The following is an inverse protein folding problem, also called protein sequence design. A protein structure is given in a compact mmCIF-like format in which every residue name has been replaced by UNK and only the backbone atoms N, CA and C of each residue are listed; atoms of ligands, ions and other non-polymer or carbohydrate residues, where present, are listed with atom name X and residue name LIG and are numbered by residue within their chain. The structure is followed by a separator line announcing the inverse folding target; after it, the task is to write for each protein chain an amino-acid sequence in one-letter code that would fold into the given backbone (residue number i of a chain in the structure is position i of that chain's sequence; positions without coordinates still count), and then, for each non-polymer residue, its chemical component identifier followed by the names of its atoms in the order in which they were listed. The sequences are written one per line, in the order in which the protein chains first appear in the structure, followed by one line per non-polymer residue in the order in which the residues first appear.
data_IF_183603133732
#
_entry.id   IF_183603133732
#
_cell.length_a   1.000
_cell.length_b   1.000
_cell.length_c   1.000
_cell.angle_alpha   90.00
_cell.angle_beta   90.00
_cell.angle_gamma   90.00
#
_symmetry.space_group_name_H-M   'P 1'
#
loop_
_entity.id
_entity.type
_entity.pdbx_description
1 polymer ?
#
# COMPACT_ATOMS: atom_id res chain seq x y z
N UNK A 1 19.78 8.25 -29.27
CA UNK A 1 18.57 7.88 -29.96
C UNK A 1 17.48 6.43 -29.25
N UNK A 2 16.30 6.85 -28.74
CA UNK A 2 15.36 5.89 -29.04
C UNK A 2 15.20 4.83 -30.17
N UNK A 3 15.39 3.92 -30.16
CA UNK A 3 14.94 3.15 -31.19
C UNK A 3 13.60 2.45 -30.81
N UNK A 4 12.24 2.06 -31.80
CA UNK A 4 10.95 1.08 -31.58
C UNK A 4 11.44 -0.23 -32.06
N UNK A 5 10.91 -1.11 -31.03
CA UNK A 5 11.26 -2.69 -31.29
C UNK A 5 10.21 -3.22 -30.85
N UNK A 6 10.30 -4.28 -31.27
CA UNK A 6 9.65 -5.40 -30.20
C UNK A 6 9.87 -5.62 -29.61
N UNK A 7 9.00 -6.07 -28.30
CA UNK A 7 9.50 -6.24 -26.67
C UNK A 7 10.12 -7.49 -26.87
N UNK A 8 9.73 -8.81 -27.26
CA UNK A 8 10.87 -9.98 -27.78
C UNK A 8 12.14 -9.85 -28.05
N UNK A 9 12.43 -9.10 -28.64
CA UNK A 9 13.96 -8.65 -29.27
C UNK A 9 14.47 -8.31 -27.99
N UNK A 10 14.43 -7.63 -27.12
CA UNK A 10 15.14 -6.99 -26.03
C UNK A 10 15.02 -7.66 -24.89
N UNK A 11 13.92 -8.33 -24.58
CA UNK A 11 13.13 -8.58 -23.15
C UNK A 11 12.81 -10.08 -23.67
N UNK A 12 13.50 -11.37 -22.60
CA UNK A 12 13.02 -12.55 -22.52
C UNK A 12 11.70 -12.26 -21.97
N UNK A 13 10.65 -13.67 -22.56
CA UNK A 13 9.36 -13.18 -22.03
C UNK A 13 8.99 -14.81 -21.45
N UNK A 14 8.47 -14.98 -20.01
CA UNK A 14 8.81 -16.27 -19.48
C UNK A 14 10.07 -17.08 -19.59
N UNK A 15 10.97 -17.17 -19.63
CA UNK A 15 12.34 -18.03 -19.65
C UNK A 15 12.15 -19.01 -19.47
N UNK A 16 12.43 -20.14 -19.90
CA UNK A 16 12.71 -21.69 -19.31
C UNK A 16 13.67 -21.50 -18.40
N UNK A 17 13.26 -21.92 -17.27
CA UNK A 17 14.06 -22.45 -15.69
C UNK A 17 14.10 -23.53 -15.18
N UNK A 18 15.10 -24.41 -14.62
CA UNK A 18 15.23 -25.77 -14.57
C UNK A 18 14.90 -25.60 -12.96
N UNK A 19 14.12 -26.17 -12.42
CA UNK A 19 13.44 -26.36 -10.92
C UNK A 19 13.42 -28.00 -10.71
N UNK A 20 13.67 -28.60 -10.00
CA UNK A 20 13.04 -30.04 -9.93
C UNK A 20 11.81 -30.37 -8.93
N UNK A 21 10.84 -30.99 -9.74
CA UNK A 21 9.51 -31.05 -8.90
C UNK A 21 9.60 -31.74 -7.97
N UNK A 22 9.37 -31.41 -6.48
CA UNK A 22 9.51 -31.54 -4.70
C UNK A 22 10.59 -30.92 -4.35
N UNK A 23 11.53 -30.12 -5.03
CA UNK A 23 12.66 -29.82 -4.43
C UNK A 23 11.98 -28.30 -3.52
N UNK A 24 12.26 -28.33 -2.34
CA UNK A 24 12.38 -27.08 -1.42
C UNK A 24 12.79 -25.88 -2.17
N UNK A 25 12.14 -24.45 -2.77
CA UNK A 25 12.62 -23.11 -2.47
C UNK A 25 11.24 -21.95 -2.68
N UNK A 26 12.04 -20.95 -2.91
CA UNK A 26 11.54 -19.97 -2.29
C UNK A 26 9.95 -19.45 -3.40
N UNK A 27 8.94 -19.51 -2.69
CA UNK A 27 7.86 -19.13 -3.73
C UNK A 27 7.15 -17.88 -3.29
N UNK A 28 6.83 -17.00 -4.47
CA UNK A 28 6.12 -16.04 -4.29
C UNK A 28 4.56 -16.23 -4.88
N UNK A 29 3.63 -16.20 -3.93
CA UNK A 29 2.00 -16.48 -4.31
C UNK A 29 1.18 -15.04 -4.80
N UNK A 30 0.36 -15.19 -5.61
CA UNK A 30 -0.37 -13.72 -5.92
C UNK A 30 -0.75 -12.79 -4.91
N UNK A 31 -0.70 -12.90 -3.64
CA UNK A 31 -0.92 -12.64 -2.91
C UNK A 31 0.24 -11.47 -2.04
N UNK A 32 1.04 -12.54 -1.83
CA UNK A 32 2.38 -11.73 -1.64
C UNK A 32 2.79 -10.37 -2.91
N UNK A 33 2.42 -9.98 -3.44
CA UNK A 33 2.74 -8.90 -4.40
C UNK A 33 1.97 -7.83 -4.19
N UNK A 34 2.27 -6.75 -3.23
CA UNK A 34 1.72 -5.53 -3.17
C UNK A 34 1.40 -4.73 -4.15
N UNK A 35 0.49 -4.04 -4.11
CA UNK A 35 0.16 -2.95 -5.56
C UNK A 35 1.09 -2.06 -6.04
N UNK A 36 1.34 -1.63 -6.51
CA UNK A 36 2.23 -0.49 -7.23
C UNK A 36 3.58 -0.79 -6.32
N UNK A 37 3.90 -1.59 -5.48
CA UNK A 37 5.49 -1.44 -5.23
C UNK A 37 6.87 -2.48 -6.02
N UNK A 38 7.68 -2.36 -6.08
CA UNK A 38 8.75 -2.56 -6.86
C UNK A 38 8.77 -3.92 -6.33
N UNK A 39 9.21 -3.91 -4.72
CA UNK A 39 10.31 -4.93 -3.94
C UNK A 39 8.96 -6.28 -3.96
N UNK A 40 9.41 -6.94 -3.52
CA UNK A 40 8.45 -8.80 -3.58
C UNK A 40 8.92 -8.32 -1.36
N UNK A 41 7.64 -8.48 -0.72
CA UNK A 41 8.33 -7.86 0.65
C UNK A 41 8.26 -9.56 1.42
N UNK A 42 7.38 -10.40 0.99
CA UNK A 42 7.60 -11.35 1.37
C UNK A 42 7.40 -13.20 0.53
N UNK A 43 8.06 -13.86 1.09
CA UNK A 43 8.00 -15.14 0.41
C UNK A 43 7.93 -16.38 1.08
N UNK A 44 7.35 -17.44 0.69
CA UNK A 44 7.01 -18.66 1.64
C UNK A 44 7.74 -19.81 1.10
N UNK A 45 8.75 -20.65 2.04
CA UNK A 45 9.10 -21.95 1.04
C UNK A 45 8.47 -22.95 0.94
N UNK A 46 8.39 -23.43 0.09
CA UNK A 46 7.60 -24.49 -0.42
C UNK A 46 8.27 -25.62 -1.38
N UNK A 47 7.58 -26.98 -1.45
CA UNK A 47 7.53 -27.96 -2.48
C UNK A 47 7.62 -27.30 -4.02
N UNK A 48 7.93 -27.36 -5.21
CA UNK A 48 7.81 -27.54 -5.79
C UNK A 48 6.92 -27.92 -6.87
N UNK A 49 5.83 -28.13 -7.50
CA UNK A 49 4.71 -28.79 -7.75
C UNK A 49 4.25 -28.43 -8.79
N UNK A 50 4.77 -26.68 -9.24
CA UNK A 50 4.03 -26.23 -10.14
C UNK A 50 4.67 -24.87 -10.44
N UNK A 51 4.03 -24.07 -11.36
CA UNK A 51 3.89 -22.63 -11.55
C UNK A 51 5.11 -21.97 -12.41
N UNK A 52 5.10 -20.44 -12.30
CA UNK A 52 6.31 -20.15 -12.74
C UNK A 52 7.57 -19.83 -12.19
N UNK A 53 8.28 -20.32 -13.07
CA UNK A 53 10.07 -19.71 -12.42
C UNK A 53 10.65 -18.07 -13.06
N UNK A 54 11.35 -18.44 -11.93
CA UNK A 54 12.62 -16.73 -12.08
C UNK A 54 13.30 -16.61 -11.20
N UNK A 55 14.27 -15.98 -11.46
CA UNK A 55 15.53 -15.64 -11.04
C UNK A 55 15.60 -13.97 -10.33
N UNK A 56 16.49 -13.52 -9.50
CA UNK A 56 16.67 -12.02 -9.15
C UNK A 56 16.78 -11.32 -10.51
N UNK A 57 16.46 -10.26 -10.81
CA UNK A 57 16.38 -9.24 -11.61
C UNK A 57 15.61 -9.50 -12.65
N UNK A 58 14.20 -10.61 -12.69
CA UNK A 58 12.97 -10.72 -13.25
C UNK A 58 12.10 -9.98 -12.35
N UNK A 59 11.21 -9.16 -13.80
CA UNK A 59 9.82 -8.62 -13.60
C UNK A 59 8.80 -9.76 -13.69
N UNK A 60 8.20 -9.94 -12.75
CA UNK A 60 6.78 -10.70 -12.62
C UNK A 60 5.52 -10.01 -12.99
N UNK A 61 4.61 -10.16 -13.13
CA UNK A 61 3.53 -9.42 -13.73
C UNK A 61 2.66 -10.07 -13.13
N UNK A 62 1.63 -9.37 -12.80
CA UNK A 62 0.28 -10.74 -12.91
C UNK A 62 -0.68 -10.62 -14.29
N UNK A 63 -0.92 -11.30 -14.64
CA UNK A 63 -1.79 -12.01 -15.55
C UNK A 63 -3.08 -11.79 -15.94
N UNK A 64 -3.90 -11.72 -14.50
CA UNK A 64 -5.31 -12.08 -14.17
C UNK A 64 -5.94 -10.91 -13.88
N UNK A 65 -7.17 -11.12 -14.08
CA UNK A 65 -7.98 -10.19 -13.31
C UNK A 65 -8.37 -10.35 -12.08
N UNK A 66 -8.51 -9.53 -11.12
CA UNK A 66 -8.34 -7.65 -10.96
C UNK A 66 -6.97 -7.60 -10.66
N UNK A 67 -5.87 -8.59 -10.71
CA UNK A 67 -4.64 -8.52 -10.13
C UNK A 67 -3.87 -7.46 -10.66
N UNK A 68 -3.52 -7.62 -12.20
CA UNK A 68 -3.40 -6.60 -13.34
C UNK A 68 -3.31 -5.14 -12.82
N UNK A 69 -4.66 -5.24 -13.03
CA UNK A 69 -5.59 -3.69 -13.21
C UNK A 69 -5.16 -3.50 -11.44
N UNK A 70 -5.23 -4.03 -10.74
CA UNK A 70 -4.84 -3.62 -9.33
C UNK A 70 -3.33 -3.17 -9.16
N UNK A 71 -2.22 -3.23 -10.11
CA UNK A 71 -1.01 -3.03 -9.99
C UNK A 71 -0.04 -4.17 -9.60
N UNK A 72 -0.57 -5.17 -9.58
CA UNK A 72 0.83 -6.34 -9.13
C UNK A 72 1.38 -6.41 -9.92
N UNK A 73 2.77 -5.84 -9.81
CA UNK A 73 4.18 -6.36 -11.11
C UNK A 73 4.72 -5.82 -9.75
N UNK A 74 5.99 -6.60 -9.63
CA UNK A 74 7.34 -6.31 -9.16
C UNK A 74 8.63 -7.00 -9.32
N UNK A 75 9.90 -6.68 -9.31
CA UNK A 75 10.98 -7.10 -9.29
C UNK A 75 11.20 -8.42 -8.61
N UNK A 76 11.77 -9.42 -8.73
CA UNK A 76 12.43 -10.01 -7.87
C UNK A 76 13.88 -9.88 -7.52
N UNK A 77 14.06 -9.97 -5.98
CA UNK A 77 14.86 -9.26 -5.28
C UNK A 77 15.43 -10.04 -4.20
N UNK A 78 14.77 -11.53 -3.75
CA UNK A 78 14.40 -12.90 -2.72
C UNK A 78 15.56 -13.64 -2.60
N UNK A 79 15.84 -13.89 -3.80
CA UNK A 79 16.73 -14.70 -4.12
C UNK A 79 18.17 -14.73 -4.21
N UNK A 80 18.63 -15.59 -3.64
CA UNK A 80 20.02 -15.78 -3.68
C UNK A 80 21.02 -16.19 -5.08
N UNK A 81 21.90 -15.62 -4.99
CA UNK A 81 22.80 -15.57 -6.66
C UNK A 81 22.65 -17.40 -7.27
N UNK A 82 22.20 -17.34 -8.31
CA UNK A 82 22.22 -18.50 -8.74
C UNK A 82 20.62 -19.54 -8.33
N UNK A 83 20.04 -19.01 -7.71
CA UNK A 83 19.09 -19.31 -6.73
C UNK A 83 17.60 -19.09 -7.77
N UNK A 84 16.60 -20.32 -8.15
CA UNK A 84 15.71 -20.50 -8.85
C UNK A 84 13.87 -20.39 -8.19
N UNK A 85 13.46 -19.36 -7.76
CA UNK A 85 12.19 -19.43 -7.38
C UNK A 85 10.98 -19.63 -8.22
N UNK A 86 9.85 -19.93 -7.38
CA UNK A 86 8.90 -19.83 -8.37
C UNK A 86 7.46 -19.77 -7.98
N UNK A 87 6.11 -19.11 -8.32
CA UNK A 87 5.00 -18.53 -8.09
C UNK A 87 3.95 -18.91 -8.48
N UNK A 88 2.93 -18.00 -8.60
CA UNK A 88 1.68 -18.16 -9.51
C UNK A 88 1.70 -18.48 -10.96
N UNK A 89 1.13 -19.40 -11.40
CA UNK A 89 1.20 -20.00 -12.96
C UNK A 89 0.22 -18.53 -13.70
N UNK A 90 -0.15 -17.84 -12.63
CA UNK A 90 -0.87 -16.57 -13.61
C UNK A 90 -0.05 -15.20 -13.58
N UNK A 91 1.84 -15.79 -13.57
CA UNK A 91 2.83 -14.80 -14.09
C UNK A 91 3.27 -14.31 -14.88
N UNK A 92 3.66 -13.56 -16.02
CA UNK A 92 4.82 -13.41 -16.93
C UNK A 92 5.74 -13.12 -16.56
N UNK A 93 6.44 -13.52 -16.71
CA UNK A 93 7.75 -13.07 -16.25
C UNK A 93 8.40 -12.50 -17.58
N UNK A 94 9.51 -11.06 -17.35
CA UNK A 94 10.21 -10.58 -17.98
C UNK A 94 11.78 -10.40 -17.48
N UNK A 95 12.71 -10.85 -17.90
CA UNK A 95 13.87 -11.00 -17.90
C UNK A 95 14.69 -10.31 -19.31
N UNK A 96 15.56 -9.25 -18.49
CA UNK A 96 16.61 -8.44 -18.92
C UNK A 96 17.43 -9.24 -20.20
N UNK A 97 17.39 -8.62 -21.43
CA UNK A 97 18.87 -9.34 -21.73
C UNK A 97 20.51 -8.34 -21.96
N UNK A 98 21.21 -9.98 -21.13
CA UNK A 98 22.27 -9.06 -20.86
C UNK A 98 22.94 -8.34 -22.45
N UNK A 99 23.30 -7.44 -21.66
CA UNK A 99 23.92 -6.48 -23.28
C UNK A 99 22.77 -5.22 -23.57
N UNK A 100 21.75 -5.59 -23.37
CA UNK A 100 20.75 -4.93 -24.57
C UNK A 100 19.64 -4.07 -23.75
N UNK A 101 19.44 -4.61 -22.28
CA UNK A 101 18.40 -3.74 -21.10
C UNK A 101 19.17 -3.95 -20.00
N UNK A 102 18.53 -2.84 -19.11
CA UNK A 102 18.85 -3.02 -17.95
C UNK A 102 17.49 -3.43 -16.82
N UNK A 103 18.27 -4.37 -15.85
CA UNK A 103 16.90 -5.46 -15.56
C UNK A 103 15.99 -4.32 -14.58
N UNK A 104 16.52 -3.32 -14.26
CA UNK A 104 15.09 -2.09 -13.44
C UNK A 104 14.74 -0.95 -14.33
N UNK A 105 15.28 -1.26 -15.76
CA UNK A 105 14.87 0.01 -16.62
C UNK A 105 13.55 -1.03 -17.13
N UNK A 106 13.59 -2.33 -17.39
CA UNK A 106 12.53 -3.52 -17.92
C UNK A 106 11.40 -3.43 -16.68
N UNK A 107 11.61 -3.44 -15.36
CA UNK A 107 10.29 -3.03 -14.53
C UNK A 107 9.32 -2.37 -14.65
N UNK A 108 10.44 -1.04 -14.91
CA UNK A 108 9.95 0.35 -15.17
C UNK A 108 9.29 0.46 -16.54
N UNK A 109 9.89 -0.24 -17.92
CA UNK A 109 9.18 -0.31 -18.93
C UNK A 109 7.64 -1.32 -18.75
N UNK A 110 7.81 -2.23 -18.18
CA UNK A 110 6.73 -3.31 -17.84
C UNK A 110 5.33 -2.57 -17.19
N UNK A 111 5.81 -1.67 -16.13
CA UNK A 111 5.02 -1.06 -15.00
C UNK A 111 4.28 0.05 -15.84
N UNK A 112 4.90 0.71 -16.69
CA UNK A 112 4.28 2.15 -17.91
C UNK A 112 3.70 1.57 -18.67
N UNK A 113 2.65 2.96 -19.15
CA UNK A 113 1.40 2.58 -20.44
C UNK A 113 1.92 1.99 -21.50
N UNK A 114 3.14 1.92 -21.79
CA UNK A 114 3.59 0.99 -23.01
C UNK A 114 3.29 -0.34 -22.71
N UNK A 115 3.70 -1.14 -21.56
CA UNK A 115 3.11 -2.53 -21.71
C UNK A 115 2.28 -2.90 -20.51
N UNK A 116 1.59 -2.11 -19.94
CA UNK A 116 0.90 -2.42 -18.88
C UNK A 116 -0.95 -2.46 -19.49
N UNK A 117 -0.87 -1.04 -20.31
CA UNK A 117 -2.68 -0.75 -20.60
C UNK A 117 -2.99 -1.47 -21.46
N UNK A 118 -2.01 -1.67 -22.96
CA UNK A 118 -1.91 -2.86 -23.76
C UNK A 118 -2.33 -4.10 -23.28
N UNK A 119 -1.38 -4.86 -22.77
CA UNK A 119 -1.47 -5.90 -21.70
C UNK A 119 -3.18 -6.01 -21.02
N UNK A 120 -3.60 -5.09 -20.67
CA UNK A 120 -4.96 -5.22 -19.72
C UNK A 120 -6.25 -5.01 -20.93
N UNK A 121 -5.68 -4.28 -22.39
CA UNK A 121 -6.52 -4.47 -23.09
C UNK A 121 -6.68 -5.52 -23.61
N UNK A 122 -5.94 -6.50 -23.96
CA UNK A 122 -5.24 -7.56 -24.13
C UNK A 122 -6.26 -8.90 -23.54
N UNK A 123 -6.61 -8.43 -22.72
CA UNK A 123 -7.29 -9.83 -21.50
C UNK A 123 -8.77 -10.38 -22.00
N UNK A 124 -8.56 -11.15 -22.13
CA UNK A 124 -9.90 -12.32 -22.65
C UNK A 124 -9.99 -13.67 -21.95
N UNK A 125 -11.45 -14.11 -21.81
CA UNK A 125 -12.09 -14.64 -20.94
C UNK A 125 -13.41 -14.44 -20.04
N UNK A 126 -13.94 -15.08 -19.48
CA UNK A 126 -15.32 -15.20 -18.39
C UNK A 126 -14.70 -13.62 -17.66
N UNK A 127 -16.46 -12.77 -17.43
CA UNK A 127 -15.78 -11.92 -16.41
C UNK A 127 -15.39 -12.28 -15.08
N UNK A 128 -14.62 -11.49 -14.72
CA UNK A 128 -13.18 -11.63 -13.34
C UNK A 128 -12.84 -13.14 -13.59
N UNK A 129 -11.99 -13.18 -14.68
CA UNK A 129 -11.33 -14.22 -14.73
C UNK A 129 -10.17 -14.50 -16.66
N UNK A 130 -10.50 -13.00 -16.61
CA UNK A 130 -9.97 -12.71 -17.53
C UNK A 130 -8.42 -12.70 -18.10
N UNK A 131 -7.33 -13.16 -18.82
CA UNK A 131 -6.29 -13.14 -18.90
C UNK A 131 -5.72 -12.36 -19.92
N UNK A 132 -4.09 -11.95 -19.85
CA UNK A 132 -3.63 -11.09 -20.89
C UNK A 132 -3.36 -12.37 -21.36
N UNK A 133 -3.04 -11.73 -22.86
CA UNK A 133 -2.99 -12.60 -24.25
C UNK A 133 -1.29 -12.35 -24.12
N UNK A 134 -0.54 -13.35 -23.21
CA UNK A 134 0.82 -13.30 -24.19
C UNK A 134 1.70 -13.14 -24.81
N UNK A 135 0.96 -13.33 -26.51
CA UNK A 135 1.39 -13.12 -27.71
C UNK A 135 1.41 -11.82 -27.80
N UNK A 136 0.79 -11.11 -27.58
CA UNK A 136 0.19 -9.70 -27.76
C UNK A 136 1.23 -8.98 -26.98
N UNK A 137 1.88 -8.99 -25.66
CA UNK A 137 2.47 -8.75 -24.74
C UNK A 137 4.26 -8.59 -25.90
N UNK A 138 4.33 -9.78 -25.93
CA UNK A 138 5.84 -10.46 -26.65
C UNK A 138 5.79 -8.90 -28.26
N UNK A 139 4.29 -9.14 -29.07
CA UNK A 139 4.68 -8.27 -30.04
C UNK A 139 4.14 -7.01 -29.98
N UNK A 140 4.65 -5.93 -28.58
CA UNK A 140 4.57 -5.00 -28.19
C UNK A 140 5.81 -3.83 -28.98
N UNK A 141 5.27 -3.56 -29.70
CA UNK A 141 6.29 -2.30 -30.37
C UNK A 141 6.41 -1.20 -29.28
N UNK A 142 7.83 -0.78 -28.41
CA UNK A 142 8.24 -0.06 -27.08
C UNK A 142 9.15 0.81 -27.56
N UNK A 143 9.43 1.73 -27.31
CA UNK A 143 10.91 2.30 -27.01
C UNK A 143 11.80 1.80 -26.31
N UNK A 144 13.30 1.68 -27.11
CA UNK A 144 14.80 1.28 -25.86
C UNK A 144 15.33 2.07 -25.94
N UNK A 145 15.53 2.91 -25.65
CA UNK A 145 16.81 3.42 -25.76
C UNK A 145 18.03 3.17 -25.49
N UNK A 146 19.41 3.92 -25.30
CA UNK A 146 20.58 3.25 -25.45
C UNK A 146 20.67 2.25 -23.81
N UNK A 147 21.15 1.49 -23.56
CA UNK A 147 22.02 0.96 -22.19
C UNK A 147 21.90 2.41 -21.49
N UNK A 148 22.67 2.87 -21.39
CA UNK A 148 23.56 3.82 -20.75
C UNK A 148 22.22 4.96 -20.22
N UNK A 149 21.23 5.10 -21.51
CA UNK A 149 20.13 6.27 -20.56
C UNK A 149 18.70 4.98 -20.12
N UNK A 150 19.05 3.74 -20.44
CA UNK A 150 18.05 2.75 -19.65
C UNK A 150 18.63 2.91 -18.51
N UNK A 151 20.08 3.00 -17.76
CA UNK A 151 20.25 2.60 -16.75
C UNK A 151 19.84 4.24 -16.11
N UNK A 152 20.32 4.82 -16.05
CA UNK A 152 19.78 6.82 -16.12
C UNK A 152 18.19 6.78 -15.54
N UNK A 153 17.58 6.32 -16.55
CA UNK A 153 16.58 6.33 -16.36
C UNK A 153 15.71 5.34 -15.31
N UNK A 154 16.19 4.41 -15.28
CA UNK A 154 16.16 3.17 -14.01
C UNK A 154 16.47 4.07 -12.91
N UNK A 155 17.65 4.64 -12.74
CA UNK A 155 18.21 5.30 -11.78
C UNK A 155 17.49 6.26 -11.06
N UNK A 156 16.59 7.14 -11.67
CA UNK A 156 16.04 8.51 -11.22
C UNK A 156 14.55 7.64 -10.31
N UNK A 157 13.90 6.46 -11.26
CA UNK A 157 12.73 5.84 -10.71
C UNK A 157 13.14 5.03 -9.71
N UNK A 158 14.16 4.48 -9.70
CA UNK A 158 14.68 3.58 -8.47
C UNK A 158 15.22 4.37 -7.42
N UNK A 159 15.65 5.45 -7.06
CA UNK A 159 15.90 6.32 -6.34
C UNK A 159 14.73 6.96 -5.33
N UNK A 160 13.39 6.91 -6.33
CA UNK A 160 12.49 7.45 -5.41
C UNK A 160 11.79 6.16 -4.85
N UNK A 161 11.57 4.61 -5.71
CA UNK A 161 11.02 3.89 -5.07
C UNK A 161 11.77 3.39 -3.39
N UNK A 162 13.37 3.44 -3.73
CA UNK A 162 14.23 2.84 -2.59
C UNK A 162 14.09 3.97 -1.40
N UNK A 163 13.73 5.30 -1.25
CA UNK A 163 13.24 6.12 -0.68
C UNK A 163 12.03 5.57 0.27
N UNK A 164 10.88 5.70 -0.75
CA UNK A 164 9.85 5.06 -0.17
C UNK A 164 9.70 3.62 0.79
N UNK A 165 10.18 2.81 0.06
CA UNK A 165 10.59 1.28 0.93
C UNK A 165 11.29 1.30 2.35
N UNK A 166 12.55 2.63 2.33
CA UNK A 166 13.17 3.07 3.69
C UNK A 166 12.41 3.67 4.67
N UNK A 167 11.56 4.48 3.72
CA UNK A 167 10.24 4.90 4.75
C UNK A 167 9.67 4.17 5.04
N UNK A 168 9.10 3.71 4.20
CA UNK A 168 8.30 2.60 5.12
C UNK A 168 8.91 1.28 5.95
N UNK A 169 9.78 0.49 5.49
CA UNK A 169 10.64 0.30 6.96
C UNK A 169 10.83 0.70 8.15
N UNK A 170 11.52 1.83 8.11
CA UNK A 170 11.54 3.06 9.34
C UNK A 170 10.19 3.47 9.46
N UNK A 171 9.10 3.58 9.19
CA UNK A 171 7.79 3.67 9.57
C UNK A 171 7.14 2.03 10.68
N UNK A 172 7.35 0.76 9.85
CA UNK A 172 7.07 -0.19 10.83
C UNK A 172 7.83 -0.76 12.23
N UNK A 173 8.97 0.22 12.27
CA UNK A 173 10.15 0.01 13.59
C UNK A 173 9.69 1.13 14.62
N UNK A 174 9.38 2.09 13.88
CA UNK A 174 8.61 3.23 14.37
C UNK A 174 7.32 2.92 15.26
N UNK A 175 6.52 2.47 14.43
CA UNK A 175 4.96 1.62 15.27
C UNK A 175 5.40 1.37 15.94
N UNK A 176 6.31 -0.13 16.01
CA UNK A 176 6.83 -0.90 16.86
C UNK A 176 7.24 -0.55 18.39
N UNK A 177 8.28 0.63 18.14
CA UNK A 177 8.45 1.44 19.21
C UNK A 177 7.96 2.40 20.01
N UNK A 178 6.50 2.54 19.29
CA UNK A 178 5.27 3.29 19.85
C UNK A 178 5.16 2.76 20.54
N UNK A 179 4.27 1.66 20.41
CA UNK A 179 3.36 0.63 20.67
C UNK A 179 4.49 -0.18 21.97
N UNK A 180 5.60 -0.78 21.81
CA UNK A 180 5.90 -1.35 23.30
C UNK A 180 6.03 0.28 24.41
N UNK A 181 6.50 1.71 23.67
CA UNK A 181 6.47 2.64 25.00
C UNK A 181 5.23 2.30 25.63
N UNK A 182 3.85 2.32 24.84
CA UNK A 182 2.84 2.60 25.55
C UNK A 182 2.74 1.59 26.22
N UNK A 183 3.03 0.03 25.87
CA UNK A 183 2.48 -1.46 26.95
C UNK A 183 3.33 -1.04 28.24
N UNK A 184 4.89 -1.21 28.02
CA UNK A 184 5.32 -0.24 29.21
C UNK A 184 5.11 0.61 30.29
N UNK A 185 4.56 1.85 29.71
CA UNK A 185 4.69 2.76 30.45
C UNK A 185 2.78 2.95 31.23
N UNK A 186 1.55 2.95 30.01
CA UNK A 186 0.33 2.79 29.97
C UNK A 186 0.10 1.27 30.67
N UNK A 187 0.01 0.58 29.78
CA UNK A 187 -0.91 -1.11 30.01
C UNK A 187 -0.20 -1.82 31.08
N UNK A 188 0.62 -1.25 31.90
CA UNK A 188 1.46 -1.71 33.08
C UNK A 188 1.17 -3.02 33.63
N UNK A 189 1.38 -3.78 33.78
CA UNK A 189 1.13 -5.06 34.95
C UNK A 189 1.29 -4.88 36.39
N UNK A 190 0.32 -4.31 37.30
CA UNK A 190 0.18 -4.31 38.24
C UNK A 190 -1.08 -3.26 39.19
N UNK A 191 -0.86 -2.78 40.24
CA UNK A 191 -1.75 -1.97 40.57
C UNK A 191 -1.62 -0.29 39.72
N UNK A 192 -2.65 -0.06 39.59
CA UNK A 192 -2.74 1.76 38.80
C UNK A 192 -2.19 2.67 39.42
N UNK A 193 -1.26 3.30 39.67
CA UNK A 193 -0.57 4.16 40.75
C UNK A 193 -1.52 5.34 41.01
N UNK A 194 -1.42 6.08 42.02
CA UNK A 194 -2.55 6.57 43.19
C UNK A 194 -3.51 7.43 42.02
N UNK A 195 -2.66 8.45 41.33
CA UNK A 195 -3.00 9.43 40.78
C UNK A 195 -3.55 9.29 39.08
N UNK A 196 -3.63 7.99 38.90
CA UNK A 196 -4.10 7.27 37.50
C UNK A 196 -5.69 6.66 37.78
N UNK A 197 -6.35 6.88 36.87
CA UNK A 197 -8.10 6.60 36.26
C UNK A 197 -8.26 6.18 35.79
N UNK A 198 -9.47 4.93 35.80
CA UNK A 198 -9.54 4.01 34.53
C UNK A 198 -10.85 5.24 34.13
N UNK A 199 -11.24 4.73 33.08
CA UNK A 199 -12.58 5.38 31.71
C UNK A 199 -12.86 4.22 30.74
N UNK A 200 -13.36 4.89 29.82
CA UNK A 200 -13.99 4.16 28.92
C UNK A 200 -13.23 4.75 27.39
N UNK A 201 -13.19 4.43 26.25
CA UNK A 201 -12.92 5.14 24.61
C UNK A 201 -13.69 6.31 24.56
N UNK A 202 -14.91 6.34 25.28
CA UNK A 202 -15.90 7.63 25.05
C UNK A 202 -15.70 8.25 25.72
N UNK A 203 -14.67 8.21 27.33
CA UNK A 203 -14.48 8.88 28.40
C UNK A 203 -12.95 9.84 28.03
N UNK A 204 -12.17 9.23 26.45
CA UNK A 204 -11.23 9.62 25.93
C UNK A 204 -11.42 10.25 24.69
N UNK A 205 -12.71 10.05 23.73
CA UNK A 205 -12.33 10.56 22.59
C UNK A 205 -13.83 10.31 21.75
N UNK A 206 -14.18 11.49 20.98
CA UNK A 206 -15.25 11.53 19.93
C UNK A 206 -15.20 10.30 18.73
N UNK A 207 -16.14 10.05 18.77
CA UNK A 207 -16.34 8.93 17.59
C UNK A 207 -17.44 9.31 16.17
N UNK A 208 -16.64 10.32 15.29
CA UNK A 208 -17.49 11.08 14.49
C UNK A 208 -18.35 9.86 13.55
N UNK A 209 -19.29 9.07 13.42
CA UNK A 209 -19.34 8.29 12.14
C UNK A 209 -20.08 9.37 10.55
N UNK A 210 -18.94 8.27 9.75
CA UNK A 210 -18.82 9.36 8.52
C UNK A 210 -20.62 9.23 8.08
N UNK A 211 -20.69 9.97 6.66
CA UNK A 211 -21.75 10.28 5.79
C UNK A 211 -21.94 9.22 4.78
N UNK A 212 -23.37 8.73 4.54
CA UNK A 212 -23.95 8.25 3.90
C UNK A 212 -23.50 9.01 1.91
N UNK A 213 -21.94 9.44 1.61
CA UNK A 213 -21.29 9.92 1.02
C UNK A 213 -22.81 9.57 -0.79
N UNK A 214 -23.34 8.77 -0.86
CA UNK A 214 -23.87 8.34 -2.27
C UNK A 214 -25.35 10.03 -2.34
N UNK A 215 -25.54 10.29 -1.13
CA UNK A 215 -26.39 11.56 -0.78
C UNK A 215 -25.60 13.14 -0.94
N UNK A 216 -24.36 12.96 -1.09
CA UNK A 216 -23.77 14.33 -1.28
C UNK A 216 -22.55 13.77 -2.07
N UNK A 217 -23.11 13.74 -3.50
CA UNK A 217 -22.65 13.91 -4.65
C UNK A 217 -22.13 15.47 -5.32
N UNK A 218 -20.89 15.73 -5.96
CA UNK A 218 -20.34 16.87 -6.52
C UNK A 218 -21.45 17.13 -7.28
N UNK A 219 -22.11 18.33 -7.37
CA UNK A 219 -22.75 19.19 -8.48
C UNK A 219 -21.58 19.68 -9.78
N UNK A 220 -22.77 19.90 -11.32
CA UNK A 220 -21.69 20.21 -12.34
C UNK A 220 -20.89 20.92 -11.71
N UNK A 221 -19.52 21.01 -12.67
CA UNK A 221 -18.18 22.64 -12.26
C UNK A 221 -17.35 21.94 -10.96
N UNK A 222 -18.19 21.56 -10.05
CA UNK A 222 -17.23 21.20 -8.65
C UNK A 222 -16.69 20.38 -8.68
N UNK A 223 -15.01 20.61 -8.46
CA UNK A 223 -13.93 19.86 -8.27
C UNK A 223 -14.30 18.41 -6.93
N UNK A 224 -15.08 17.44 -6.93
CA UNK A 224 -14.95 16.52 -5.96
C UNK A 224 -14.11 16.33 -5.01
N UNK A 225 -14.27 15.79 -3.59
CA UNK A 225 -13.13 15.60 -2.89
C UNK A 225 -13.74 13.87 -3.09
N UNK A 226 -11.99 13.06 -3.08
CA UNK A 226 -12.71 11.58 -3.32
C UNK A 226 -13.32 11.09 -1.86
N UNK A 227 -13.73 10.10 -2.07
CA UNK A 227 -14.68 9.01 -0.78
C UNK A 227 -13.69 8.26 -0.23
N UNK A 228 -13.24 8.15 0.96
CA UNK A 228 -12.66 7.72 2.07
C UNK A 228 -13.38 6.17 2.67
N UNK A 229 -13.29 5.19 1.79
CA UNK A 229 -14.03 4.08 2.37
C UNK A 229 -12.70 3.35 3.11
N UNK A 230 -13.51 1.92 3.53
CA UNK A 230 -12.62 0.61 3.41
C UNK A 230 -11.41 0.30 3.21
N UNK A 231 -12.05 0.37 1.81
CA UNK A 231 -11.01 0.06 0.47
C UNK A 231 -9.66 1.07 1.07
N UNK A 232 -10.07 2.51 0.38
CA UNK A 232 -9.54 3.48 0.60
C UNK A 232 -8.59 3.25 1.79
N UNK A 233 -8.70 3.55 3.02
CA UNK A 233 -8.68 3.34 4.61
C UNK A 233 -7.17 2.70 4.35
N UNK A 234 -7.65 0.75 3.68
CA UNK A 234 -6.59 -0.25 3.86
C UNK A 234 -5.45 -0.11 2.75
N UNK A 235 -5.68 0.62 1.56
CA UNK A 235 -5.01 1.06 0.91
C UNK A 235 -3.80 2.28 1.14
N UNK A 236 -4.09 2.91 2.17
CA UNK A 236 -3.20 4.33 2.46
C UNK A 236 -3.73 5.35 1.51
N UNK A 237 -4.31 5.42 0.56
CA UNK A 237 -4.60 6.36 -0.57
C UNK A 237 -6.18 6.27 -0.97
N UNK A 238 -6.65 7.29 -1.69
CA UNK A 238 -7.38 7.38 -2.91
C UNK A 238 -6.89 7.31 -4.19
N UNK A 239 -7.24 6.71 -5.10
CA UNK A 239 -7.36 6.42 -6.50
C UNK A 239 -8.32 6.85 -7.66
N UNK A 240 -8.00 6.82 -8.90
CA UNK A 240 -8.85 7.11 -9.88
C UNK A 240 -10.48 6.60 -9.95
N UNK A 241 -10.45 5.03 -9.20
CA UNK A 241 -11.48 5.02 -8.96
C UNK A 241 -12.46 4.69 -7.98
N UNK A 242 -12.11 5.20 -7.01
CA UNK A 242 -12.70 5.99 -5.61
C UNK A 242 -13.89 6.90 -5.97
N UNK A 243 -14.90 7.22 -5.40
CA UNK A 243 -16.47 7.65 -5.71
C UNK A 243 -15.79 9.52 -5.33
N UNK A 244 -16.50 9.87 -6.00
CA UNK A 244 -16.36 11.46 -5.46
C UNK A 244 -17.79 12.20 -5.01
N UNK A 245 -17.55 13.22 -3.70
CA UNK A 245 -18.59 13.75 -2.95
C UNK A 245 -17.87 15.33 -3.34
N UNK A 246 -19.06 16.18 -2.79
CA UNK A 246 -19.10 17.07 -2.69
C UNK A 246 -18.12 17.78 -2.08
N UNK A 247 -17.33 19.08 -2.10
CA UNK A 247 -16.13 19.38 -1.42
C UNK A 247 -17.06 20.30 0.04
N UNK A 248 -18.34 20.91 -0.81
CA UNK A 248 -19.41 21.38 0.61
C UNK A 248 -19.92 21.09 1.53
N UNK A 249 -19.62 19.81 2.15
CA UNK A 249 -19.74 18.99 3.15
C UNK A 249 -19.20 19.49 4.43
N UNK A 250 -19.94 19.19 5.48
CA UNK A 250 -19.58 19.91 6.90
C UNK A 250 -18.20 19.60 7.00
N UNK A 251 -17.22 20.77 7.81
CA UNK A 251 -15.88 20.35 7.87
C UNK A 251 -15.48 19.32 9.21
N UNK A 252 -16.18 19.00 9.80
CA UNK A 252 -16.58 17.81 10.36
C UNK A 252 -15.85 16.10 9.52
N UNK A 253 -17.26 16.37 8.68
CA UNK A 253 -16.81 15.08 7.79
C UNK A 253 -15.82 15.25 6.48
N UNK A 254 -14.48 16.35 6.62
CA UNK A 254 -13.57 16.44 6.15
C UNK A 254 -12.50 15.54 6.57
N UNK A 255 -11.68 14.81 5.86
CA UNK A 255 -10.93 14.05 6.66
C UNK A 255 -8.90 14.34 5.94
N UNK A 256 -8.33 14.72 6.65
CA UNK A 256 -6.69 15.30 6.19
C UNK A 256 -5.74 14.35 6.75
N UNK A 257 -4.33 14.69 6.58
CA UNK A 257 -3.64 13.48 7.17
C UNK A 257 -3.19 13.63 8.14
N UNK A 258 -2.57 12.68 9.00
CA UNK A 258 -3.02 12.95 10.56
C UNK A 258 -4.47 12.67 11.32
N UNK A 259 -5.00 12.31 10.71
CA UNK A 259 -6.52 12.31 11.44
C UNK A 259 -6.48 10.56 11.80
N UNK A 260 -7.09 10.55 12.79
CA UNK A 260 -7.46 8.81 13.38
C UNK A 260 -8.47 8.26 12.73
N UNK A 261 -8.40 7.36 11.85
CA UNK A 261 -9.31 6.95 11.02
C UNK A 261 -9.76 5.46 11.54
N UNK A 262 -11.13 4.94 12.08
CA UNK A 262 -11.10 3.67 12.82
C UNK A 262 -12.58 3.28 11.67
N UNK A 263 -12.66 1.87 11.12
CA UNK A 263 -13.45 1.48 10.48
C UNK A 263 -13.82 -0.26 10.98
N UNK A 264 -15.12 0.59 11.52
CA UNK A 264 -16.18 -0.60 12.16
C UNK A 264 -17.16 -1.45 11.56
N UNK A 265 -16.67 -1.65 10.82
CA UNK A 265 -18.02 -2.23 9.91
C UNK A 265 -17.21 -3.36 8.84
N UNK A 266 -17.30 -4.74 8.70
CA UNK A 266 -16.81 -5.03 7.27
C UNK A 266 -15.27 -5.42 7.95
N UNK A 267 -14.37 -5.18 7.50
CA UNK A 267 -12.54 -5.43 7.67
C UNK A 267 -12.96 -4.05 8.96
N UNK A 268 -12.32 -4.08 10.39
CA UNK A 268 -11.96 -3.51 10.83
C UNK A 268 -10.45 -3.03 11.11
N UNK A 269 -10.68 -1.99 11.39
CA UNK A 269 -8.67 -1.10 11.05
C UNK A 269 -8.99 0.00 11.74
N UNK A 270 -7.67 0.67 12.57
CA UNK A 270 -7.63 1.54 13.05
C UNK A 270 -6.30 2.11 12.48
N UNK A 271 -6.27 3.24 11.63
CA UNK A 271 -5.07 4.12 10.98
C UNK A 271 -4.75 5.59 11.14
N UNK A 272 -3.70 6.17 11.13
CA UNK A 272 -3.20 7.68 10.97
C UNK A 272 -3.60 8.15 9.29
N UNK A 273 -4.43 8.34 8.58
CA UNK A 273 -4.65 8.47 7.62
C UNK A 273 -3.76 9.65 6.94
N UNK A 274 -3.37 9.18 6.14
CA UNK A 274 -2.26 9.93 5.02
C UNK A 274 -2.18 10.29 3.71
N UNK A 275 -3.63 9.78 3.14
CA UNK A 275 -3.51 9.81 1.61
C UNK A 275 -4.32 11.19 1.06
N UNK A 276 -4.73 12.22 1.92
CA UNK A 276 -4.63 13.44 1.60
C UNK A 276 -5.76 13.49 2.03
N UNK A 277 -6.61 15.02 1.44
CA UNK A 277 -8.20 15.39 2.02
C UNK A 277 -9.14 14.63 1.12
N UNK A 278 -10.28 14.14 1.59
CA UNK A 278 -11.33 13.09 1.25
C UNK A 278 -12.57 13.28 2.20
N UNK A 279 -13.49 12.77 1.65
CA UNK A 279 -14.99 12.48 2.31
C UNK A 279 -15.34 11.47 3.37
N UNK A 280 -15.33 11.35 4.46
CA UNK A 280 -15.67 10.56 5.26
C UNK A 280 -16.85 9.83 5.29
N UNK A 281 -16.94 8.53 4.83
CA UNK A 281 -17.83 7.84 4.43
C UNK A 281 -18.64 7.07 5.77
N UNK A 282 -19.97 6.87 6.03
CA UNK A 282 -21.11 6.10 7.00
C UNK A 282 -19.88 4.77 7.33
N UNK A 283 -19.48 4.47 6.89
CA UNK A 283 -18.82 2.83 7.76
C UNK A 283 -17.29 2.96 8.46
N UNK A 284 -17.01 4.62 8.10
CA UNK A 284 -15.80 4.73 9.12
C UNK A 284 -16.29 5.91 10.17
N UNK A 285 -15.44 5.87 11.21
CA UNK A 285 -15.62 6.77 12.36
C UNK A 285 -14.04 7.48 12.22
N UNK A 286 -14.02 9.19 12.37
CA UNK A 286 -12.90 10.18 12.64
C UNK A 286 -13.06 10.18 14.09
N UNK A 287 -12.09 9.90 14.55
CA UNK A 287 -11.69 9.71 16.11
C UNK A 287 -11.08 11.25 16.55
N UNK A 288 -11.60 11.52 17.64
CA UNK A 288 -10.97 13.32 17.91
C UNK A 288 -11.47 13.36 19.43
N UNK A 289 -10.41 13.95 20.08
CA UNK A 289 -10.68 14.74 21.33
C UNK A 289 -10.14 16.31 21.52
N UNK A 290 -11.01 16.76 22.31
CA UNK A 290 -10.54 17.93 22.72
C UNK A 290 -10.08 18.21 24.01
N UNK A 291 -9.85 17.31 24.86
CA UNK A 291 -9.05 16.77 26.18
C UNK A 291 -8.32 16.40 26.19
N UNK A 292 -7.87 14.90 25.26
CA UNK A 292 -6.64 14.49 25.24
C UNK A 292 -5.82 14.12 24.01
N UNK A 293 -4.56 14.40 24.13
CA UNK A 293 -3.67 14.24 22.52
C UNK A 293 -4.15 13.12 21.83
N UNK A 294 -3.77 13.40 20.81
CA UNK A 294 -4.06 12.03 19.77
C UNK A 294 -3.50 10.37 19.50
N UNK A 295 -1.94 10.54 19.93
CA UNK A 295 -1.14 9.47 20.26
C UNK A 295 -1.68 8.67 21.23
N UNK A 296 -2.18 8.97 22.47
CA UNK A 296 -3.44 8.92 23.48
C UNK A 296 -4.72 7.94 23.20
N UNK A 297 -5.45 8.30 22.75
CA UNK A 297 -6.76 8.09 21.93
C UNK A 297 -6.48 7.00 20.50
N UNK A 298 -5.39 7.18 19.56
CA UNK A 298 -4.70 6.12 18.50
C UNK A 298 -4.43 5.28 19.32
N UNK A 299 -3.54 5.10 20.36
CA UNK A 299 -2.64 4.22 21.19
C UNK A 299 -4.04 3.52 21.43
N UNK A 300 -5.01 3.96 22.31
CA UNK A 300 -5.81 2.97 22.92
C UNK A 300 -6.90 2.25 22.23
N UNK A 301 -7.39 2.63 20.84
CA UNK A 301 -8.29 2.57 19.77
C UNK A 301 -7.62 1.44 19.10
N UNK A 302 -6.39 1.24 18.62
CA UNK A 302 -5.85 0.39 17.87
C UNK A 302 -5.28 -0.99 19.44
N UNK A 303 -5.29 -0.40 20.45
CA UNK A 303 -5.11 -1.59 21.20
C UNK A 303 -6.41 -2.27 21.42
N UNK A 304 -7.61 -2.05 21.33
CA UNK A 304 -8.80 -2.80 21.72
C UNK A 304 -9.14 -3.05 20.25
N UNK A 305 -8.38 -2.97 18.68
CA UNK A 305 -9.00 -3.77 17.29
C UNK A 305 -9.12 -5.13 17.57
N UNK A 306 -8.20 -5.78 18.12
CA UNK A 306 -8.43 -7.20 18.39
C UNK A 306 -9.31 -7.96 19.08
N UNK A 307 -9.93 -6.94 19.90
CA UNK A 307 -11.24 -7.17 20.63
C UNK A 307 -12.55 -7.08 20.03
N UNK A 308 -12.37 -6.09 19.28
CA UNK A 308 -13.70 -5.70 18.32
C UNK A 308 -13.38 -6.34 17.30
N UNK A 309 -12.48 -7.41 16.72
CA UNK A 309 -12.57 -7.93 15.84
C UNK A 309 -13.27 -9.36 15.94
N UNK A 310 -13.30 -9.64 17.56
CA UNK A 310 -13.85 -10.69 17.78
C UNK A 310 -15.32 -10.70 18.16
N UNK A 311 -15.28 -9.49 18.72
CA UNK A 311 -17.09 -9.52 18.66
C UNK A 311 -17.67 -9.28 16.95
N UNK A 312 -17.16 -8.27 16.23
CA UNK A 312 -17.46 -8.71 14.90
C UNK A 312 -17.62 -9.36 14.59
N UNK A 313 -16.59 -11.13 14.63
CA UNK A 313 -17.21 -12.03 13.97
C UNK A 313 -17.78 -13.06 14.56
N UNK A 314 -18.47 -12.96 15.76
CA UNK A 314 -19.35 -13.51 16.85
C UNK A 314 -20.57 -13.15 16.27
N UNK A 315 -20.51 -11.87 16.20
CA UNK A 315 -21.80 -11.45 15.17
C UNK A 315 -22.56 -11.80 13.78
N UNK A 316 -21.42 -12.20 13.03
CA UNK A 316 -21.36 -12.02 11.92
C UNK A 316 -22.65 -13.33 11.23
N UNK A 317 -23.94 -12.86 10.81
CA UNK A 317 -24.53 -13.40 10.12
C UNK A 317 -24.96 -12.81 8.61
N UNK A 318 -24.27 -11.48 8.36
CA UNK A 318 -24.36 -10.86 7.13
C UNK A 318 -22.83 -9.77 7.19
N UNK A 319 -23.09 -8.74 8.26
CA UNK A 319 -21.71 -8.14 7.97
C UNK A 319 -21.36 -7.93 9.29
N UNK A 320 -20.12 -8.41 9.74
CA UNK A 320 -19.78 -8.16 11.26
C UNK A 320 -19.43 -6.65 11.56
N UNK A 321 -19.80 -5.96 12.75
CA UNK A 321 -20.12 -4.44 12.65
C UNK A 321 -19.89 -4.64 14.35
N UNK A 322 -19.40 -3.18 15.06
CA UNK A 322 -19.28 -3.24 16.66
C UNK A 322 -20.24 -1.79 16.74
N UNK A 323 -20.89 -1.71 17.68
CA UNK A 323 -21.69 -1.03 18.66
C UNK A 323 -21.40 -0.12 18.90
N UNK A 324 -21.88 1.24 19.44
CA UNK A 324 -21.32 2.28 20.31
C UNK A 324 -21.30 1.88 21.96
N UNK A 325 -22.04 1.11 22.21
CA UNK A 325 -21.85 0.39 23.69
C UNK A 325 -20.82 -0.79 23.56
N UNK A 326 -20.40 -1.24 22.63
CA UNK A 326 -18.87 -2.07 22.57
C UNK A 326 -17.86 -0.78 22.86
N UNK A 327 -17.33 0.29 22.52
CA UNK A 327 -16.42 1.15 22.67
C UNK A 327 -16.90 1.87 24.26
N UNK A 328 -18.10 1.81 25.17
CA UNK A 328 -18.59 2.61 26.41
C UNK A 328 -18.06 1.51 27.06
N UNK A 329 -17.92 0.16 26.57
CA UNK A 329 -16.90 -1.20 27.30
C UNK A 329 -15.70 -1.19 27.11
N UNK A 330 -14.99 -0.44 26.54
CA UNK A 330 -13.80 -0.70 26.15
C UNK A 330 -12.48 0.51 27.55
N UNK A 331 -12.29 -0.81 28.25
CA UNK A 331 -11.80 0.30 29.20
C UNK A 331 -10.56 0.89 28.95
N UNK A 332 -9.93 1.75 29.46
CA UNK A 332 -9.15 2.59 29.03
C UNK A 332 -8.57 3.19 30.52
N UNK A 333 -6.74 3.43 30.49
CA UNK A 333 -6.27 3.54 31.87
C UNK A 333 -5.98 4.98 31.50
N UNK A 334 -5.88 6.45 31.99
CA UNK A 334 -5.81 7.47 32.19
C UNK A 334 -4.36 7.98 32.95
N UNK A 335 -3.84 8.18 32.81
CA UNK A 335 -2.38 8.64 33.63
C UNK A 335 -3.08 9.73 33.93
N UNK A 336 -2.25 10.46 35.31
CA UNK A 336 -2.38 11.76 34.93
C UNK A 336 -1.51 12.80 34.31
N UNK A 337 -1.86 14.29 34.86
CA UNK A 337 -1.08 14.99 33.39
C UNK A 337 -0.16 14.75 33.75
N UNK A 338 1.09 14.99 34.49
CA UNK A 338 2.14 15.08 34.54
C UNK A 338 2.97 14.11 33.76
N UNK A 339 2.24 12.57 33.68
CA UNK A 339 2.90 11.33 33.16
C UNK A 339 2.14 11.17 31.74
N UNK A 340 1.01 12.06 31.63
CA UNK A 340 0.31 12.18 30.63
C UNK A 340 1.77 12.73 28.98
N UNK A 341 1.97 13.85 30.45
CA UNK A 341 2.99 14.77 29.13
C UNK A 341 4.40 13.88 28.94
N UNK A 342 4.41 13.65 29.84
CA UNK A 342 6.25 12.63 29.91
C UNK A 342 6.01 11.67 28.97
N UNK A 343 5.02 10.70 28.90
CA UNK A 343 4.83 9.82 27.93
C UNK A 343 4.55 10.08 26.47
N UNK A 344 3.95 11.88 26.30
CA UNK A 344 3.36 12.02 24.74
C UNK A 344 4.47 12.96 24.72
N UNK A 345 6.01 13.34 25.45
CA UNK A 345 6.63 13.90 24.89
C UNK A 345 7.59 12.98 23.95
N UNK A 346 7.64 11.56 23.80
CA UNK A 346 8.46 10.76 23.46
C UNK A 346 7.13 9.81 22.16
N UNK A 347 6.26 9.54 22.50
CA UNK A 347 5.08 8.97 21.69
C UNK A 347 4.95 10.18 20.77
N UNK A 348 4.73 11.19 20.60
CA UNK A 348 4.05 12.08 19.93
C UNK A 348 4.70 12.63 18.88
N UNK A 349 6.46 12.82 19.07
CA UNK A 349 7.30 12.67 17.67
C UNK A 349 7.53 11.54 17.05
N UNK A 350 7.09 10.42 17.59
CA UNK A 350 7.04 9.02 16.90
C UNK A 350 5.99 9.39 15.62
N UNK A 351 4.62 9.26 16.40
CA UNK A 351 3.31 9.39 15.57
C UNK A 351 3.73 10.45 13.97
N UNK A 352 4.10 11.53 14.70
CA UNK A 352 4.59 12.68 13.96
C UNK A 352 5.55 12.38 12.65
N UNK A 353 6.72 12.05 12.95
CA UNK A 353 7.71 11.12 12.06
C UNK A 353 6.81 10.36 10.55
N UNK A 354 5.87 9.37 11.59
CA UNK A 354 5.30 8.20 10.88
C UNK A 354 4.18 8.78 9.63
N UNK A 355 3.64 10.00 10.53
CA UNK A 355 2.74 10.87 9.43
C UNK A 355 3.52 11.39 8.84
N UNK A 356 4.40 11.96 8.65
CA UNK A 356 5.52 13.03 7.63
C UNK A 356 6.14 11.83 6.84
N UNK A 357 6.42 10.75 7.03
CA UNK A 357 7.03 10.19 6.20
C UNK A 357 5.87 9.56 4.79
N UNK A 358 4.94 9.26 5.51
CA UNK A 358 3.63 8.76 5.01
C UNK A 358 3.39 9.70 3.94
N UNK A 359 3.21 10.70 4.34
CA UNK A 359 2.79 12.06 3.43
C UNK A 359 3.35 12.34 2.47
N UNK A 360 5.15 12.36 2.90
CA UNK A 360 6.31 12.28 1.94
C UNK A 360 6.28 10.99 0.71
N UNK A 361 5.85 9.36 1.04
CA UNK A 361 6.30 8.41 0.43
C UNK A 361 4.76 8.19 -1.07
N UNK A 362 3.80 9.06 -0.24
CA UNK A 362 2.68 9.77 -1.07
C UNK A 362 2.97 10.95 -2.06
N UNK A 363 4.26 11.33 -1.81
CA UNK A 363 4.47 12.89 -2.92
C UNK A 363 5.44 12.00 -4.00
N UNK A 364 6.22 11.22 -3.45
CA UNK A 364 7.47 10.46 -3.70
C UNK A 364 6.80 9.29 -5.03
N UNK A 365 5.39 8.92 -4.76
CA UNK A 365 4.89 7.80 -5.32
C UNK A 365 4.27 8.72 -7.04
N UNK A 366 3.60 10.34 -6.74
CA UNK A 366 2.95 10.84 -6.85
C UNK A 366 3.93 11.65 -8.52
N UNK A 367 5.09 11.89 -7.92
CA UNK A 367 6.40 12.44 -8.61
C UNK A 367 6.72 11.23 -9.69
N UNK A 368 6.96 9.83 -8.79
CA UNK A 368 7.44 8.95 -9.56
C UNK A 368 6.70 8.52 -10.70
N UNK A 369 5.55 8.59 -10.56
CA UNK A 369 4.29 7.80 -11.47
C UNK A 369 4.37 8.93 -12.66
N UNK A 370 4.24 10.42 -12.22
CA UNK A 370 4.35 11.56 -13.04
C UNK A 370 5.85 11.51 -14.13
N UNK A 371 6.47 11.21 -13.42
CA UNK A 371 7.89 11.04 -14.22
C UNK A 371 8.09 9.68 -15.03
N UNK A 372 7.38 8.77 -15.01
CA UNK A 372 7.58 7.66 -15.45
C UNK A 372 7.22 7.41 -17.11
N UNK A 373 6.09 8.03 -17.66
CA UNK A 373 5.57 8.14 -18.67
C UNK A 373 6.48 9.20 -19.60
N UNK A 374 7.09 10.59 -19.06
CA UNK A 374 7.80 11.15 -19.51
C UNK A 374 9.07 10.65 -20.03
N UNK A 375 10.22 9.98 -18.64
CA UNK A 375 11.41 9.05 -19.13
C UNK A 375 11.01 8.17 -20.47
N UNK A 376 10.22 7.43 -20.19
CA UNK A 376 10.04 6.15 -21.26
C UNK A 376 9.59 6.62 -22.51
N UNK A 377 8.69 7.77 -22.82
CA UNK A 377 8.58 8.64 -23.96
C UNK A 377 10.12 8.75 -24.55
N UNK A 378 11.17 9.45 -23.42
CA UNK A 378 12.21 10.54 -24.05
C UNK A 378 11.63 11.95 -24.09
N UNK A 379 10.63 12.43 -23.61
CA UNK A 379 10.06 13.48 -23.54
C UNK A 379 11.24 14.52 -22.36
N UNK A 380 11.54 13.64 -21.42
CA UNK A 380 12.28 14.16 -20.59
C UNK A 380 13.90 13.63 -21.17
N UNK A 381 15.16 14.32 -21.32
CA UNK A 381 16.33 14.14 -21.07
C UNK A 381 17.45 13.98 -20.44
N UNK A 382 17.82 12.68 -20.08
CA UNK A 382 18.84 11.90 -19.13
C UNK A 382 20.18 12.33 -19.33
N UNK A 383 20.49 12.67 -19.92
CA UNK A 383 21.50 13.28 -20.72
C UNK A 383 22.90 13.67 -19.60
N UNK A 384 22.47 14.38 -18.86
CA UNK A 384 22.78 15.30 -17.99
C UNK A 384 22.73 14.47 -16.69
N UNK A 385 21.94 13.26 -16.37
CA UNK A 385 22.36 12.69 -15.32
C UNK A 385 23.54 11.62 -14.93
N UNK A 386 24.39 11.95 -13.99
CA UNK A 386 25.09 11.28 -13.73
C UNK A 386 24.49 9.98 -12.66
N UNK A 387 25.55 8.90 -12.86
CA UNK A 387 25.22 7.24 -12.17
C UNK A 387 26.04 6.91 -11.40
#
# INVERSE_FOLDING_TARGET
MSISAYLFKYIDINPKELLAKGALAKKISMDKLQPFCRDVPEYEIAKFSGGTRFRNGDTIMARITPCLENGKTAMVNILEPGEVGFGSTEFIVFRAKEGYTDPNFVYYLVKSSFVRDPAIKSMVGSSGRQRVQTDVVQNLIVPFPSLLEQRKIASILKSLDDKIALNTAINDNLEQQAQAIFRREVLRNGKLPPNWTTGSLLDIAGYLNGLAMQKFRPIDGERGLPVLKIKELRQGFCDYSSELCSPNIKPEFIVHDGDVIFSWSGSLLVDLWCGGTCGLNQHLFKVTSDKYPKWFYYAWTAHHLARFVAIAADKATTMGHIKREDLAKAEVIIPDTTSMERIGGVIEPIYDLIINQRVENRRLSMLRDSLLPKLMSGELDVSSVEL
#
